data_IF_767539110269
#
_entry.id   IF_767539110269
#
_cell.length_a   1.000
_cell.length_b   1.000
_cell.length_c   1.000
_cell.angle_alpha   90.00
_cell.angle_beta   90.00
_cell.angle_gamma   90.00
#
_symmetry.space_group_name_H-M   'P 1'
#
loop_
_entity.id
_entity.type
_entity.pdbx_description
1 polymer ?
#
# COMPACT_ATOMS: atom_id res chain seq x y z
N UNK A 1 3.34 11.65 27.37
CA UNK A 1 2.95 11.02 26.12
C UNK A 1 2.55 9.85 25.99
N UNK A 2 0.90 10.13 25.39
CA UNK A 2 0.05 9.20 24.98
C UNK A 2 0.39 7.55 24.85
N UNK A 3 0.13 6.36 25.38
CA UNK A 3 0.47 5.26 24.68
C UNK A 3 0.03 5.01 23.30
N UNK A 4 -0.86 5.75 22.73
CA UNK A 4 -1.47 5.84 21.11
C UNK A 4 -1.49 7.25 20.82
N UNK A 5 -0.49 7.78 20.07
CA UNK A 5 -0.09 9.03 19.92
C UNK A 5 -1.18 9.50 18.43
N UNK A 6 -0.95 8.17 17.75
CA UNK A 6 -2.09 7.84 16.63
C UNK A 6 -3.35 8.27 16.56
N UNK A 7 -4.20 7.85 17.99
CA UNK A 7 -5.29 7.65 18.32
C UNK A 7 -5.56 9.37 18.92
N UNK A 8 -5.02 9.54 19.47
CA UNK A 8 -4.59 11.11 20.17
C UNK A 8 -4.75 11.95 19.23
N UNK A 9 -4.11 11.74 18.16
CA UNK A 9 -3.66 12.66 16.39
C UNK A 9 -5.01 12.51 16.01
N UNK A 10 -6.04 11.58 16.36
CA UNK A 10 -7.16 11.81 14.93
C UNK A 10 -8.13 12.22 16.00
N UNK A 11 -7.90 12.13 17.64
CA UNK A 11 -9.63 12.50 18.29
C UNK A 11 -9.15 14.10 18.77
N UNK A 12 -8.20 14.59 17.97
CA UNK A 12 -8.51 16.09 18.20
C UNK A 12 -8.92 16.76 17.20
N UNK A 13 -9.44 15.81 16.47
CA UNK A 13 -10.27 16.67 14.91
C UNK A 13 -11.73 16.87 15.46
N UNK A 14 -11.83 18.01 15.55
CA UNK A 14 -13.23 18.29 15.23
C UNK A 14 -13.94 18.48 13.44
N UNK A 15 -14.81 17.68 13.47
CA UNK A 15 -15.22 18.35 12.40
C UNK A 15 -16.18 19.63 11.80
N UNK A 16 -16.74 19.99 13.33
CA UNK A 16 -17.40 21.04 13.19
C UNK A 16 -16.24 22.32 13.34
N UNK A 17 -14.90 22.38 13.24
CA UNK A 17 -13.87 23.58 13.55
C UNK A 17 -14.17 24.39 12.40
N UNK A 18 -13.25 25.54 12.57
CA UNK A 18 -13.16 26.61 11.94
C UNK A 18 -12.92 26.53 10.78
N UNK A 19 -13.32 27.06 9.71
CA UNK A 19 -12.88 26.84 8.19
C UNK A 19 -11.21 26.83 7.91
N UNK A 20 -10.60 25.83 7.45
CA UNK A 20 -9.02 25.77 6.44
C UNK A 20 -9.26 24.51 6.87
N UNK A 21 -7.73 23.93 6.53
CA UNK A 21 -7.09 22.52 5.95
C UNK A 21 -6.45 22.77 6.89
N UNK A 22 -6.93 21.19 7.60
CA UNK A 22 -6.13 20.72 8.76
C UNK A 22 -5.26 19.18 8.21
N UNK A 23 -3.91 19.76 8.41
CA UNK A 23 -2.93 18.72 7.67
C UNK A 23 -2.63 17.81 8.96
N UNK A 24 -2.47 16.21 9.31
CA UNK A 24 -1.60 15.41 10.05
C UNK A 24 -0.90 14.93 9.27
N UNK A 25 0.13 15.51 9.75
CA UNK A 25 1.86 14.97 9.39
C UNK A 25 2.99 14.19 10.30
N UNK A 26 2.81 12.71 9.36
CA UNK A 26 3.72 11.96 10.00
C UNK A 26 4.99 11.53 9.89
N UNK A 27 5.39 10.62 10.58
CA UNK A 27 6.86 10.61 9.94
C UNK A 27 7.49 9.19 8.74
N UNK A 28 6.49 8.15 9.26
CA UNK A 28 6.78 7.02 8.61
C UNK A 28 5.39 6.61 8.25
N UNK A 29 5.10 5.84 6.68
CA UNK A 29 3.85 5.30 5.83
C UNK A 29 3.08 4.52 6.79
N UNK A 30 3.28 3.76 8.00
CA UNK A 30 2.95 2.91 8.88
C UNK A 30 1.92 3.82 9.94
N UNK A 31 2.17 4.87 10.79
CA UNK A 31 1.66 5.97 10.98
C UNK A 31 0.83 6.61 10.38
N UNK A 32 0.95 6.51 9.32
CA UNK A 32 -0.29 7.17 8.05
C UNK A 32 -1.21 6.19 7.87
N UNK A 33 -1.03 5.03 7.61
CA UNK A 33 -2.15 4.20 7.35
C UNK A 33 -2.75 3.94 8.77
N UNK A 34 -1.99 3.86 10.07
CA UNK A 34 -3.00 3.27 11.24
C UNK A 34 -3.88 4.31 11.63
N UNK A 35 -3.20 5.99 11.07
CA UNK A 35 -4.31 7.02 11.53
C UNK A 35 -5.61 7.29 10.60
N UNK A 36 -5.12 7.15 9.32
CA UNK A 36 -6.43 6.81 8.14
C UNK A 36 -6.99 5.70 8.47
N UNK A 37 -6.90 4.50 9.38
CA UNK A 37 -7.57 3.54 9.45
C UNK A 37 -8.79 3.94 10.75
N UNK A 38 -7.87 4.93 11.61
CA UNK A 38 -8.75 5.70 12.83
C UNK A 38 -10.16 6.36 11.98
N UNK A 39 -9.50 7.26 11.48
CA UNK A 39 -10.64 8.14 10.67
C UNK A 39 -11.86 7.66 9.69
N UNK A 40 -11.34 6.48 9.10
CA UNK A 40 -12.64 5.66 8.55
C UNK A 40 -13.39 5.34 9.27
N UNK A 41 -12.85 4.28 10.52
CA UNK A 41 -13.52 4.00 11.37
C UNK A 41 -14.56 4.95 11.97
N UNK A 42 -14.07 5.91 12.07
CA UNK A 42 -14.48 7.11 12.64
C UNK A 42 -16.20 8.00 12.24
N UNK A 43 -15.60 7.68 10.63
CA UNK A 43 -16.45 8.03 9.36
C UNK A 43 -16.37 9.78 8.98
N UNK A 44 -14.91 9.26 9.35
CA UNK A 44 -14.40 11.16 9.42
C UNK A 44 -13.72 11.04 7.75
N UNK A 45 -14.15 11.79 7.11
CA UNK A 45 -13.24 11.67 5.56
C UNK A 45 -11.84 13.06 5.44
N UNK A 46 -11.15 12.45 4.82
CA UNK A 46 -10.05 12.70 4.67
C UNK A 46 -9.50 12.44 3.28
N UNK A 47 -8.39 13.47 3.01
CA UNK A 47 -7.91 13.32 1.96
C UNK A 47 -6.31 12.85 2.41
N UNK A 48 -5.55 12.46 1.30
CA UNK A 48 -3.87 12.15 1.60
C UNK A 48 -2.99 12.18 0.23
N UNK A 49 -1.77 12.99 0.78
CA UNK A 49 -0.81 13.29 -0.37
C UNK A 49 0.22 11.64 -0.54
N UNK A 50 -0.12 10.58 0.08
CA UNK A 50 -0.11 9.21 -0.19
C UNK A 50 -0.88 7.94 -0.30
N UNK A 51 -1.76 8.39 -1.13
CA UNK A 51 -2.98 7.28 -1.54
C UNK A 51 -2.18 6.15 -1.68
N UNK A 52 -0.99 5.70 -2.44
CA UNK A 52 -0.21 4.46 -2.31
C UNK A 52 -0.21 3.83 -1.26
N UNK A 53 0.09 4.53 -0.06
CA UNK A 53 0.79 3.86 0.67
C UNK A 53 -0.98 3.06 1.80
N UNK A 54 -1.66 3.71 1.82
CA UNK A 54 -3.09 3.34 1.89
C UNK A 54 -3.62 2.17 1.11
N UNK A 55 -3.55 2.58 0.10
CA UNK A 55 -4.02 1.12 -1.48
C UNK A 55 -3.35 0.10 -1.42
N UNK A 56 -1.82 0.14 -1.21
CA UNK A 56 -0.57 -0.60 -0.86
C UNK A 56 -1.50 -2.35 -1.24
N UNK A 57 -1.64 -2.36 0.00
CA UNK A 57 -2.00 -4.00 0.15
C UNK A 57 -2.81 -4.32 -0.93
N UNK A 58 -3.90 -3.32 -1.00
CA UNK A 58 -5.32 -3.87 -1.92
C UNK A 58 -4.47 -4.00 -3.32
N UNK A 59 -3.84 -3.31 -3.55
CA UNK A 59 -2.95 -3.40 -5.09
C UNK A 59 -2.13 -4.82 -4.81
N UNK A 60 -1.70 -4.69 -4.08
CA UNK A 60 -0.61 -6.27 -4.19
C UNK A 60 -1.42 -7.24 -3.91
N UNK A 61 -2.33 -7.44 -3.48
CA UNK A 61 -3.52 -8.62 -3.46
C UNK A 61 -4.01 -8.40 -5.42
N UNK A 62 -4.02 -7.19 -5.64
CA UNK A 62 -4.75 -7.59 -7.62
C UNK A 62 -3.65 -7.80 -8.04
N UNK A 63 -1.98 -7.04 -7.62
CA UNK A 63 -0.61 -7.99 -8.77
C UNK A 63 -0.44 -9.13 -8.55
N UNK A 64 -0.87 -10.04 -7.71
CA UNK A 64 -0.54 -11.40 -6.85
C UNK A 64 -1.47 -12.07 -8.18
N UNK A 65 -2.90 -11.40 -7.84
CA UNK A 65 -4.24 -12.84 -8.77
C UNK A 65 -3.24 -12.23 -10.25
N UNK A 66 -3.13 -11.09 -11.00
CA UNK A 66 -2.84 -10.69 -12.13
C UNK A 66 -1.82 -11.31 -12.41
N UNK A 67 -0.93 -11.67 -11.77
CA UNK A 67 0.78 -12.11 -12.55
C UNK A 67 0.58 -13.75 -12.21
N UNK A 68 -0.49 -14.75 -11.52
CA UNK A 68 -0.75 -15.77 -11.75
C UNK A 68 -1.50 -16.24 -13.31
N UNK A 69 -2.65 -15.28 -13.34
CA UNK A 69 -3.14 -15.37 -14.63
C UNK A 69 -2.00 -15.14 -15.96
N UNK A 70 -1.53 -14.37 -16.34
CA UNK A 70 -0.64 -13.83 -17.07
C UNK A 70 0.21 -14.53 -17.33
N UNK A 71 1.68 -14.81 -15.92
CA UNK A 71 2.59 -16.08 -15.85
C UNK A 71 2.66 -16.63 -15.31
N UNK A 72 1.45 -18.14 -15.38
CA UNK A 72 1.10 -18.63 -14.78
C UNK A 72 1.99 -20.35 -14.32
N UNK A 73 2.65 -20.13 -13.66
CA UNK A 73 3.83 -21.41 -12.75
C UNK A 73 2.84 -21.29 -11.07
N UNK A 74 3.39 -22.47 -10.53
CA UNK A 74 3.60 -23.38 -9.16
C UNK A 74 3.33 -21.85 -8.53
N UNK A 75 4.35 -21.32 -8.40
CA UNK A 75 4.66 -20.07 -7.72
C UNK A 75 3.92 -18.97 -7.63
N UNK A 76 3.34 -18.47 -8.58
CA UNK A 76 2.53 -17.11 -8.62
C UNK A 76 1.04 -17.46 -8.51
N UNK A 77 0.81 -18.79 -8.48
CA UNK A 77 -0.59 -19.60 -8.13
C UNK A 77 -0.59 -19.37 -6.96
N UNK A 78 -0.04 -20.09 -5.78
CA UNK A 78 -0.36 -20.32 -4.16
C UNK A 78 -0.61 -18.91 -3.47
N UNK A 79 0.76 -17.74 -3.72
CA UNK A 79 -0.15 -16.47 -3.24
C UNK A 79 -1.65 -15.75 -4.26
N UNK A 80 -2.03 -16.20 -5.33
CA UNK A 80 -2.96 -15.83 -5.84
C UNK A 80 -4.49 -16.36 -5.46
N UNK A 81 -3.97 -17.71 -4.87
CA UNK A 81 -5.53 -18.44 -4.55
C UNK A 81 -5.91 -17.74 -2.60
N UNK A 82 -5.15 -16.82 -2.14
CA UNK A 82 -4.97 -16.14 -1.04
C UNK A 82 -5.83 -14.66 -1.23
N UNK A 83 -5.83 -14.60 -2.41
CA UNK A 83 -6.37 -13.05 -2.60
C UNK A 83 -8.29 -13.19 -3.06
N UNK A 84 -8.31 -12.31 -2.32
CA UNK A 84 -10.38 -11.79 -2.91
C UNK A 84 -10.67 -12.39 -4.52
N UNK A 85 -9.81 -12.34 -5.44
CA UNK A 85 -10.03 -12.31 -6.60
C UNK A 85 -9.92 -13.63 -7.41
N UNK A 86 -9.30 -14.21 -6.33
CA UNK A 86 -9.16 -16.01 -6.73
C UNK A 86 -10.78 -16.70 -6.75
N UNK A 87 -11.56 -15.79 -5.76
CA UNK A 87 -12.98 -16.59 -5.88
C UNK A 87 -12.81 -18.12 -4.60
N UNK A 88 -11.22 -18.39 -4.39
CA UNK A 88 -11.14 -19.64 -3.40
C UNK A 88 -11.43 -18.99 -2.03
N UNK A 89 -12.39 -19.92 -1.26
CA UNK A 89 -12.02 -19.77 0.00
C UNK A 89 -11.08 -19.58 1.17
N UNK A 90 -10.76 -18.90 1.96
CA UNK A 90 -10.08 -19.07 2.88
C UNK A 90 -8.98 -20.61 3.46
N UNK A 91 -10.09 -20.95 3.77
CA UNK A 91 -10.19 -22.80 4.28
C UNK A 91 -9.51 -23.42 3.22
N UNK A 92 -10.19 -23.30 1.95
CA UNK A 92 -10.19 -24.09 0.35
C UNK A 92 -8.31 -23.77 0.22
N UNK A 93 -8.19 -22.31 0.24
CA UNK A 93 -7.05 -21.97 -0.24
C UNK A 93 -5.88 -22.41 1.31
N UNK A 94 -5.87 -22.87 2.26
CA UNK A 94 -4.99 -23.38 2.74
C UNK A 94 -4.64 -24.51 2.93
N UNK A 95 -6.12 -25.81 2.47
CA UNK A 95 -6.15 -27.10 2.13
C UNK A 95 -5.14 -27.17 0.64
N UNK A 96 -5.62 -26.43 -0.19
CA UNK A 96 -4.92 -26.73 -1.66
C UNK A 96 -2.74 -26.40 -1.53
N UNK A 97 -2.89 -25.08 -0.31
CA UNK A 97 -1.52 -24.84 -0.02
C UNK A 97 -0.89 -26.08 0.67
N UNK A 98 -1.39 -26.56 1.54
CA UNK A 98 -0.88 -27.62 2.55
C UNK A 98 -0.59 -29.07 1.52
N UNK A 99 -1.64 -29.33 0.35
CA UNK A 99 -2.04 -30.50 -0.76
C UNK A 99 -0.17 -29.86 -1.35
N UNK A 100 -0.12 -28.72 -1.92
CA UNK A 100 1.03 -28.30 -2.55
C UNK A 100 1.98 -28.70 -2.01
N UNK A 101 2.50 -28.36 -1.07
CA UNK A 101 3.29 -28.50 0.16
C UNK A 101 3.96 -29.98 0.20
N UNK A 102 3.17 -31.13 0.31
CA UNK A 102 3.37 -31.97 0.60
C UNK A 102 3.06 -33.19 -0.26
N UNK A 103 2.65 -32.78 -1.58
CA UNK A 103 2.40 -33.64 -2.84
C UNK A 103 3.39 -32.67 -3.77
N UNK A 104 4.08 -33.63 -4.90
CA UNK A 104 4.52 -32.67 -6.66
C UNK A 104 3.36 -32.33 -7.16
N UNK A 105 2.23 -31.53 -6.32
CA UNK A 105 1.32 -31.32 -7.41
C UNK A 105 1.81 -30.35 -8.56
N UNK A 106 1.23 -31.06 -9.95
CA UNK A 106 1.24 -30.23 -11.48
C UNK A 106 0.39 -28.99 -11.66
N UNK A 107 1.29 -27.93 -12.31
CA UNK A 107 0.47 -26.91 -12.72
C UNK A 107 -1.37 -27.01 -12.66
N UNK A 108 -1.40 -28.00 -13.74
CA UNK A 108 -2.80 -28.69 -14.56
C UNK A 108 -3.63 -29.11 -12.68
N UNK A 109 -2.74 -29.63 -11.61
CA UNK A 109 -3.81 -30.23 -10.95
C UNK A 109 -3.86 -29.08 -10.04
N UNK A 110 -3.06 -27.57 -9.98
CA UNK A 110 -3.31 -26.98 -9.41
C UNK A 110 -4.44 -25.84 -9.64
N UNK A 111 -4.47 -26.15 -10.75
CA UNK A 111 -5.67 -25.14 -11.54
C UNK A 111 -6.83 -25.76 -11.23
N UNK A 112 -7.09 -27.28 -11.28
CA UNK A 112 -8.20 -27.79 -10.53
C UNK A 112 -9.00 -27.78 -10.10
N UNK A 113 -8.01 -26.95 -8.74
CA UNK A 113 -8.68 -27.22 -7.75
C UNK A 113 -8.80 -25.40 -6.68
N UNK A 114 -8.47 -24.76 -8.11
CA UNK A 114 -9.00 -23.52 -8.21
C UNK A 114 -9.66 -22.96 -9.83
N UNK A 115 -10.85 -23.43 -10.11
CA UNK A 115 -11.48 -22.88 -11.47
C UNK A 115 -11.51 -21.89 -12.15
N UNK A 116 -12.30 -20.85 -11.08
CA UNK A 116 -12.17 -19.21 -11.26
C UNK A 116 -10.99 -19.10 -11.65
N UNK A 117 -10.32 -19.41 -10.97
CA UNK A 117 -8.31 -19.13 -11.13
C UNK A 117 -7.69 -19.49 -12.82
N UNK A 118 -8.50 -20.70 -12.67
CA UNK A 118 -8.11 -21.26 -14.07
C UNK A 118 -8.50 -20.72 -15.34
N UNK A 119 -9.88 -20.66 -15.39
CA UNK A 119 -10.94 -19.85 -16.35
C UNK A 119 -10.48 -18.60 -16.92
N UNK A 120 -9.60 -17.99 -15.97
CA UNK A 120 -8.97 -16.62 -16.12
C UNK A 120 -7.48 -17.05 -16.66
N UNK A 121 -6.71 -17.64 -16.42
CA UNK A 121 -5.87 -18.44 -17.23
C UNK A 121 -5.49 -18.90 -18.64
N UNK A 122 -6.84 -19.34 -18.85
CA UNK A 122 -6.98 -19.85 -20.30
C UNK A 122 -7.02 -18.31 -21.35
N UNK A 123 -7.61 -18.11 -21.09
CA UNK A 123 -8.30 -16.92 -22.47
C UNK A 123 -7.89 -15.68 -21.99
N UNK A 124 -6.47 -15.23 -21.57
CA UNK A 124 -6.49 -13.94 -21.06
C UNK A 124 -4.72 -13.18 -21.01
N UNK A 125 -4.30 -13.39 -22.14
CA UNK A 125 -2.33 -13.53 -22.27
C UNK A 125 -2.47 -12.31 -23.60
N UNK A 126 -3.87 -11.56 -23.86
CA UNK A 126 -3.43 -9.87 -24.55
C UNK A 126 -4.15 -8.88 -23.78
N UNK A 127 -3.60 -7.74 -24.23
CA UNK A 127 -4.28 -6.52 -23.69
C UNK A 127 -5.48 -6.83 -23.18
N UNK A 128 -7.00 -6.44 -24.88
CA UNK A 128 -7.90 -7.30 -24.54
C UNK A 128 -8.54 -7.86 -23.35
N UNK A 129 -8.34 -9.22 -22.71
CA UNK A 129 -7.94 -10.58 -22.07
C UNK A 129 -8.20 -9.57 -20.58
N UNK A 130 -6.29 -9.35 -20.59
CA UNK A 130 -6.03 -8.63 -19.67
C UNK A 130 -6.95 -7.69 -19.10
N UNK A 131 -7.93 -6.63 -19.94
CA UNK A 131 -8.65 -5.42 -19.45
C UNK A 131 -10.17 -5.90 -18.91
N UNK A 132 -10.03 -7.42 -19.68
CA UNK A 132 -11.73 -7.71 -19.66
C UNK A 132 -11.80 -8.25 -18.01
N UNK A 133 -10.33 -8.87 -17.33
CA UNK A 133 -10.08 -9.50 -16.01
C UNK A 133 -10.94 -8.31 -15.17
N UNK A 134 -10.24 -7.35 -15.55
CA UNK A 134 -10.09 -5.72 -14.63
C UNK A 134 -11.22 -5.55 -14.72
N UNK A 135 -12.05 -5.11 -15.44
CA UNK A 135 -13.77 -4.84 -15.83
C UNK A 135 -14.52 -5.69 -15.14
N UNK A 136 -14.58 -6.89 -15.88
CA UNK A 136 -15.84 -7.93 -16.04
C UNK A 136 -15.30 -8.59 -13.78
N UNK A 137 -14.28 -8.95 -13.72
CA UNK A 137 -14.07 -9.43 -12.27
C UNK A 137 -13.61 -8.78 -11.48
N UNK A 138 -12.42 -7.96 -11.41
CA UNK A 138 -11.60 -7.40 -10.35
C UNK A 138 -12.37 -6.54 -9.89
N UNK A 139 -12.73 -5.12 -10.93
CA UNK A 139 -13.23 -3.95 -10.14
C UNK A 139 -14.26 -4.06 -9.46
N UNK A 140 -15.69 -5.30 -10.23
CA UNK A 140 -16.40 -5.68 -9.65
C UNK A 140 -16.39 -6.22 -8.05
N UNK A 141 -14.99 -7.11 -7.92
CA UNK A 141 -14.69 -7.61 -6.39
C UNK A 141 -14.10 -6.20 -5.64
N UNK A 142 -13.01 -5.00 -6.16
CA UNK A 142 -12.69 -4.42 -5.80
C UNK A 142 -13.50 -2.89 -4.88
N UNK A 143 -14.78 -3.08 -5.83
CA UNK A 143 -15.34 -2.08 -5.35
C UNK A 143 -16.79 -2.57 -3.87
N UNK A 144 -16.84 -4.20 -4.29
CA UNK A 144 -17.45 -4.64 -2.79
C UNK A 144 -16.40 -4.75 -1.50
N UNK A 145 -14.95 -4.72 -1.47
CA UNK A 145 -14.40 -4.53 -0.34
C UNK A 145 -13.60 -3.38 0.10
N UNK A 146 -14.17 -2.69 -1.16
CA UNK A 146 -13.62 -1.00 -0.55
C UNK A 146 -13.25 0.12 -1.62
N UNK A 147 -13.22 1.23 -0.77
CA UNK A 147 -12.27 2.34 -1.76
C UNK A 147 -11.33 2.26 -2.45
N UNK A 148 -10.04 1.50 -1.38
CA UNK A 148 -8.75 1.52 -1.75
C UNK A 148 -8.89 0.44 -2.83
N UNK A 149 -9.57 -0.68 -2.49
CA UNK A 149 -9.29 -2.18 -3.39
C UNK A 149 -9.73 -1.29 -4.88
N UNK A 150 -11.12 -0.80 -5.36
CA UNK A 150 -11.56 0.17 -6.28
C UNK A 150 -10.93 0.70 -6.84
N UNK A 151 -10.17 1.96 -5.91
CA UNK A 151 -9.02 2.58 -7.10
C UNK A 151 -7.46 2.23 -7.43
N UNK A 152 -6.93 1.37 -6.52
CA UNK A 152 -6.61 0.32 -7.12
C UNK A 152 -6.59 -0.52 -8.00
N UNK A 153 -7.36 -1.08 -8.36
CA UNK A 153 -8.05 -1.57 -9.60
C UNK A 153 -7.94 -0.97 -11.07
N UNK A 154 -8.40 0.42 -10.50
CA UNK A 154 -8.41 1.35 -11.61
C UNK A 154 -7.04 1.99 -12.46
N UNK A 155 -6.06 1.95 -10.98
CA UNK A 155 -4.88 1.77 -11.73
C UNK A 155 -4.11 1.45 -11.81
N UNK A 156 -4.71 0.10 -11.53
CA UNK A 156 -3.76 -1.05 -12.50
C UNK A 156 -4.08 -1.03 -13.79
N UNK A 157 -5.57 -0.85 -14.15
CA UNK A 157 -6.02 -0.95 -15.45
C UNK A 157 -5.73 0.35 -16.31
N UNK A 158 -5.35 1.74 -16.20
CA UNK A 158 -4.67 2.99 -16.48
C UNK A 158 -3.29 2.02 -16.82
N UNK A 159 -2.65 1.70 -16.21
CA UNK A 159 -1.02 1.32 -16.36
C UNK A 159 -1.27 0.34 -17.44
N UNK A 160 -1.99 -1.27 -17.27
CA UNK A 160 -2.19 -1.75 -18.36
C UNK A 160 -2.18 -0.77 -19.33
N UNK A 161 -3.30 -0.01 -19.51
CA UNK A 161 -3.43 0.37 -21.41
C UNK A 161 -2.46 1.68 -21.73
N UNK A 162 -1.79 2.50 -20.65
CA UNK A 162 -0.76 3.02 -21.05
C UNK A 162 0.82 1.71 -21.33
N UNK A 163 0.81 1.04 -21.18
CA UNK A 163 2.19 0.09 -21.34
C UNK A 163 2.07 -0.41 -22.40
N UNK A 164 0.33 -0.92 -22.62
CA UNK A 164 0.27 -1.67 -24.29
C UNK A 164 0.07 -0.45 -25.40
N UNK A 165 -0.22 0.98 -25.12
CA UNK A 165 0.34 2.07 -25.86
C UNK A 165 1.15 2.56 -26.25
N UNK A 166 2.16 2.58 -25.29
CA UNK A 166 3.46 2.66 -25.51
C UNK A 166 4.67 1.81 -25.82
N UNK A 167 4.05 0.42 -26.29
CA UNK A 167 4.95 -0.60 -26.27
C UNK A 167 5.19 -0.93 -27.65
N UNK A 168 6.03 -0.83 -28.80
CA UNK A 168 5.59 -2.02 -29.88
C UNK A 168 5.77 -3.20 -30.08
N UNK A 169 6.21 -3.91 -28.80
CA UNK A 169 6.37 -5.39 -28.72
C UNK A 169 6.15 -5.53 -27.29
N UNK A 170 5.20 -5.63 -26.81
CA UNK A 170 4.71 -6.24 -25.55
C UNK A 170 5.00 -7.07 -24.69
N UNK A 171 5.99 -7.61 -23.68
CA UNK A 171 6.04 -8.38 -23.14
C UNK A 171 5.61 -8.77 -21.78
N UNK A 172 4.79 -9.78 -21.66
CA UNK A 172 4.32 -9.82 -20.59
C UNK A 172 4.96 -9.88 -19.07
N UNK A 173 6.02 -10.30 -19.13
CA UNK A 173 7.20 -10.06 -18.03
C UNK A 173 7.31 -8.49 -17.75
N UNK A 174 7.94 -7.98 -18.72
CA UNK A 174 7.99 -6.65 -18.51
C UNK A 174 6.52 -6.22 -18.13
N UNK A 175 5.48 -6.26 -18.89
CA UNK A 175 4.43 -5.63 -18.34
C UNK A 175 3.95 -5.76 -16.95
N UNK A 176 4.51 -7.23 -16.32
CA UNK A 176 4.45 -7.26 -14.47
C UNK A 176 5.08 -6.10 -13.92
N UNK A 177 6.40 -6.31 -14.15
CA UNK A 177 7.65 -5.38 -13.66
C UNK A 177 7.00 -3.67 -13.83
N UNK A 178 6.68 -3.60 -14.90
CA UNK A 178 6.00 -2.03 -15.41
C UNK A 178 4.73 -2.18 -14.42
N UNK A 179 4.01 -2.94 -13.97
CA UNK A 179 3.20 -2.50 -12.84
C UNK A 179 3.43 -3.01 -11.27
N UNK A 180 4.61 -3.38 -11.39
CA UNK A 180 5.32 -3.89 -9.58
C UNK A 180 5.41 -2.25 -9.25
N UNK A 181 6.73 -1.23 -10.62
CA UNK A 181 6.56 0.02 -10.11
C UNK A 181 6.17 1.25 -10.61
N UNK A 182 5.22 0.77 -11.40
CA UNK A 182 4.51 1.77 -11.74
C UNK A 182 3.63 2.71 -10.62
N UNK A 183 4.39 3.95 -10.22
CA UNK A 183 3.67 4.71 -9.36
C UNK A 183 1.91 4.83 -9.55
N UNK A 184 1.22 4.79 -8.67
CA UNK A 184 -0.15 5.58 -8.48
C UNK A 184 0.50 6.93 -7.81
N UNK A 185 0.24 7.39 -8.63
CA UNK A 185 0.16 8.62 -8.26
C UNK A 185 -1.15 9.27 -8.57
N UNK A 186 -2.48 9.04 -7.77
CA UNK A 186 -3.85 9.50 -8.15
C UNK A 186 -3.08 11.18 -7.15
N UNK A 187 -3.36 12.11 -7.51
CA UNK A 187 -3.48 13.52 -7.97
C UNK A 187 -4.49 13.80 -6.84
N UNK A 188 -4.57 13.31 -5.76
CA UNK A 188 -5.88 13.68 -4.30
C UNK A 188 -5.64 15.46 -4.64
N UNK A 189 -6.31 16.14 -5.88
CA UNK A 189 -6.37 17.52 -5.52
C UNK A 189 -7.02 17.54 -4.13
N UNK A 190 -7.20 18.57 -2.77
CA UNK A 190 -7.43 18.69 -1.82
C UNK A 190 -9.32 18.62 -1.97
N UNK A 191 -10.35 18.11 -2.57
CA UNK A 191 -11.31 18.17 -2.93
C UNK A 191 -12.10 17.87 -1.70
N UNK A 192 -12.81 19.27 -1.47
CA UNK A 192 -13.76 19.87 -0.04
C UNK A 192 -13.39 19.50 1.31
N UNK A 193 -12.09 18.43 1.44
CA UNK A 193 -12.05 17.79 2.35
C UNK A 193 -11.08 18.82 3.73
N UNK A 194 -11.47 18.89 4.57
CA UNK A 194 -11.01 20.12 5.71
C UNK A 194 -9.71 19.22 6.56
N UNK A 195 -9.39 18.06 6.31
CA UNK A 195 -8.45 17.29 6.59
C UNK A 195 -7.53 15.91 5.69
N UNK A 196 -6.39 16.30 5.44
CA UNK A 196 -5.45 15.63 4.81
C UNK A 196 -4.27 15.40 5.84
N UNK A 197 -4.34 13.82 5.74
CA UNK A 197 -2.71 12.73 5.67
C UNK A 197 -2.24 13.00 4.95
N UNK A 198 -0.71 13.53 5.37
CA UNK A 198 1.13 13.08 4.54
C UNK A 198 1.84 12.90 5.60
N UNK A 199 3.10 13.31 4.61
CA UNK A 199 4.61 12.43 5.26
C UNK A 199 5.47 13.75 5.74
N UNK A 200 6.00 14.00 6.70
CA UNK A 200 6.94 15.01 6.87
C UNK A 200 7.76 15.36 5.19
N UNK A 201 8.19 14.41 4.27
CA UNK A 201 8.80 14.27 3.31
C UNK A 201 8.09 14.74 2.10
N UNK A 202 6.68 14.80 2.27
CA UNK A 202 5.52 15.71 1.40
C UNK A 202 4.90 17.02 1.71
N UNK A 203 4.86 16.82 2.67
CA UNK A 203 4.35 18.18 3.48
C UNK A 203 5.57 19.28 2.84
N UNK A 204 7.00 18.93 2.65
CA UNK A 204 7.88 20.28 2.38
C UNK A 204 7.32 21.10 1.33
N UNK A 205 7.59 22.43 1.99
CA UNK A 205 7.10 23.60 0.55
C UNK A 205 5.30 23.24 0.81
N UNK A 206 4.32 22.38 1.44
CA UNK A 206 3.22 23.03 1.39
C UNK A 206 2.65 23.74 3.07
N UNK A 207 1.84 24.46 2.71
CA UNK A 207 0.97 25.21 3.82
C UNK A 207 -0.29 25.30 3.64
N UNK A 208 -0.56 25.07 5.45
CA UNK A 208 -2.26 24.54 5.97
C UNK A 208 -2.45 25.45 6.65
N UNK A 209 -3.57 25.13 7.12
CA UNK A 209 -4.01 26.46 8.22
C UNK A 209 -3.88 25.49 9.35
N UNK A 210 -3.59 24.50 9.59
CA UNK A 210 -3.78 23.86 11.01
C UNK A 210 -2.82 22.46 10.63
N UNK A 211 -1.84 22.62 11.53
CA UNK A 211 -1.14 21.15 11.32
C UNK A 211 -1.11 20.40 12.89
N UNK A 212 -1.24 19.03 12.73
CA UNK A 212 -1.27 18.20 13.56
C UNK A 212 0.33 17.07 13.38
N UNK A 213 1.13 17.59 14.01
CA UNK A 213 2.31 16.68 14.08
C UNK A 213 2.46 15.25 14.86
N UNK A 214 2.24 13.96 14.37
CA UNK A 214 2.48 12.70 14.98
C UNK A 214 3.98 12.37 14.64
N UNK A 215 4.75 12.70 15.72
CA UNK A 215 6.27 12.27 15.48
C UNK A 215 6.07 10.59 15.71
N UNK A 216 7.15 9.36 15.14
CA UNK A 216 7.09 8.38 15.66
C UNK A 216 8.30 8.24 16.66
N UNK A 217 8.63 7.80 17.62
CA UNK A 217 9.62 7.44 18.55
C UNK A 217 10.38 6.67 17.56
N UNK A 218 11.70 6.61 17.09
CA UNK A 218 12.51 5.49 16.22
C UNK A 218 12.21 4.25 17.25
N UNK A 219 11.91 3.54 17.22
CA UNK A 219 11.84 1.87 17.86
C UNK A 219 13.17 1.54 18.04
N UNK A 220 13.85 1.45 19.51
CA UNK A 220 15.11 1.18 19.83
C UNK A 220 15.74 -0.16 19.56
N UNK A 221 15.33 -0.09 18.34
CA UNK A 221 16.07 -1.41 17.28
C UNK A 221 18.04 -1.06 16.93
N UNK A 222 19.11 -1.11 18.02
CA UNK A 222 20.12 -0.51 18.13
C UNK A 222 20.75 -1.68 17.26
N UNK A 223 21.03 -2.04 15.50
CA UNK A 223 21.89 -2.65 15.31
C UNK A 223 23.45 -2.72 15.71
N UNK A 224 24.06 -4.02 15.48
CA UNK A 224 25.77 -3.95 15.97
C UNK A 224 26.26 -3.11 15.63
N UNK A 225 26.45 -2.45 14.40
CA UNK A 225 26.84 -1.43 13.61
C UNK A 225 26.40 0.11 14.68
N UNK A 226 25.17 0.33 15.19
CA UNK A 226 24.75 1.57 15.26
C UNK A 226 25.54 1.41 16.72
N UNK A 227 25.93 0.41 17.66
CA UNK A 227 26.05 0.69 18.73
C UNK A 227 27.96 0.75 18.93
N UNK A 228 28.60 0.39 17.53
CA UNK A 228 29.75 0.58 17.37
C UNK A 228 30.09 1.80 16.64
N UNK A 229 29.18 2.20 16.02
CA UNK A 229 29.30 4.04 15.10
C UNK A 229 29.14 4.92 16.48
N UNK A 230 28.07 4.37 17.43
CA UNK A 230 27.63 5.09 18.63
C UNK A 230 28.85 5.28 19.47
N UNK A 231 29.60 4.27 19.68
CA UNK A 231 30.84 4.36 20.41
C UNK A 231 31.94 5.08 20.02
N UNK A 232 32.24 5.24 18.71
CA UNK A 232 33.13 5.49 18.25
C UNK A 232 32.74 7.57 18.11
N UNK A 233 31.38 7.75 17.37
CA UNK A 233 31.30 9.05 17.65
C UNK A 233 30.96 9.77 19.27
N UNK A 234 30.81 8.91 20.24
CA UNK A 234 31.10 9.38 21.65
C UNK A 234 32.50 9.71 21.96
N UNK A 235 33.31 8.60 21.73
CA UNK A 235 34.75 8.68 21.96
C UNK A 235 35.37 9.93 21.21
N UNK A 236 35.38 10.11 20.30
CA UNK A 236 35.56 10.85 19.14
C UNK A 236 35.67 12.58 19.68
N UNK A 237 34.02 12.76 19.81
CA UNK A 237 33.37 14.22 19.58
C UNK A 237 32.60 14.41 20.83
N UNK A 238 32.64 13.45 21.93
CA UNK A 238 32.21 13.62 23.05
C UNK A 238 30.67 13.63 22.82
N UNK A 239 29.84 13.48 21.93
CA UNK A 239 28.42 13.60 21.21
C UNK A 239 27.58 12.31 21.73
N UNK A 240 26.81 12.57 22.00
CA UNK A 240 25.63 11.11 22.97
C UNK A 240 24.84 11.48 21.61
N UNK A 241 24.81 10.36 20.32
CA UNK A 241 24.19 10.46 19.02
C UNK A 241 22.36 10.44 19.51
N UNK A 242 22.04 9.42 20.91
CA UNK A 242 20.73 9.18 21.71
C UNK A 242 20.29 10.18 22.20
N UNK A 243 20.78 10.83 22.50
CA UNK A 243 19.63 12.41 23.23
C UNK A 243 20.50 13.27 22.15
N UNK A 244 21.19 13.37 20.62
CA UNK A 244 20.62 14.56 19.66
C UNK A 244 20.06 14.06 19.26
N UNK A 245 19.69 12.55 18.50
CA UNK A 245 18.49 12.35 18.23
C UNK A 245 16.77 12.20 18.64
N UNK A 246 16.73 12.42 19.86
CA UNK A 246 15.85 13.21 20.83
C UNK A 246 15.58 14.54 20.76
N UNK A 247 16.52 15.27 20.33
CA UNK A 247 16.36 16.86 19.71
C UNK A 247 16.37 16.75 18.02
N UNK A 248 16.23 15.97 17.20
CA UNK A 248 15.60 15.83 16.40
C UNK A 248 14.43 16.21 15.91
N UNK A 249 13.25 16.08 16.71
CA UNK A 249 11.93 16.48 16.53
C UNK A 249 11.46 17.73 16.88
N UNK A 250 12.48 18.57 17.89
CA UNK A 250 12.61 20.23 17.65
C UNK A 250 13.24 20.37 16.91
N UNK A 251 13.89 20.08 16.14
CA UNK A 251 14.61 20.94 14.68
C UNK A 251 14.24 20.86 13.39
N UNK A 252 13.14 20.48 13.25
CA UNK A 252 12.00 20.50 12.43
C UNK A 252 11.22 22.10 12.19
N UNK A 253 12.17 22.79 11.36
CA UNK A 253 11.97 24.07 11.13
C UNK A 253 10.58 24.17 10.26
N UNK A 254 9.35 24.15 10.49
CA UNK A 254 8.07 24.55 9.28
C UNK A 254 8.31 26.18 8.92
N UNK A 255 9.16 26.45 7.75
CA UNK A 255 9.12 27.36 7.03
C UNK A 255 7.69 27.31 5.54
#
# INVERSE_FOLDING_TARGET
FSEEPERAAASLLDPDGPDGVTAIITRRNDQLQEIASYLEASGIKFGTTSPWTLSEPSRQDILRYLRAVILPKKETFIPAIFTPYSEVTVGEAFGISAKYKWTDLSLPDLEKLAPSLHSDVVQRRSKDGILQILESKILPIASSLGKDHFYAALSIQNAVREYFEQSDLPDLDDLMDYLSISNYEEDISPGDNSIVLTTVHKAKGMEFDRVIYCPSNSSERTTFIDIVTRAVIMAAKGIDVRQELRYEDSRIDFV
#
